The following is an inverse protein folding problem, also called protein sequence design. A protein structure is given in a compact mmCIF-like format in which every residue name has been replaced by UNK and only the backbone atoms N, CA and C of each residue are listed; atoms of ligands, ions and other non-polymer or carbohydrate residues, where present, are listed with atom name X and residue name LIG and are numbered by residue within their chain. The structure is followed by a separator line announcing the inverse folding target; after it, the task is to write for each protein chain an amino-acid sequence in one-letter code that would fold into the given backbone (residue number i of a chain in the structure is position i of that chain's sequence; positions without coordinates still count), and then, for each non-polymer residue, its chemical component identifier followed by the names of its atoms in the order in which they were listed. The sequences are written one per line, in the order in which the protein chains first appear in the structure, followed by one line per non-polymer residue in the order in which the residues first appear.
data_IF_832684460213
#
_entry.id   IF_832684460213
#
_cell.length_a   1.000
_cell.length_b   1.000
_cell.length_c   1.000
_cell.angle_alpha   90.00
_cell.angle_beta   90.00
_cell.angle_gamma   90.00
#
_symmetry.space_group_name_H-M   'P 1'
#
loop_
_entity.id
_entity.type
_entity.pdbx_description
1 polymer ?
#
# COMPACT_ATOMS: atom_id res chain seq x y z
N UNK A 1 -9.03 -22.36 -6.80
CA UNK A 1 -8.94 -23.37 -5.87
C UNK A 1 -8.73 -24.89 -6.41
N UNK A 2 -7.72 -25.30 -5.89
CA UNK A 2 -7.27 -26.94 -6.56
C UNK A 2 -7.91 -27.79 -5.29
N UNK A 3 -8.79 -28.33 -4.76
CA UNK A 3 -9.32 -29.04 -4.23
C UNK A 3 -8.82 -30.71 -4.59
N UNK A 4 -8.19 -31.43 -3.86
CA UNK A 4 -7.86 -32.81 -3.90
C UNK A 4 -8.38 -33.79 -3.79
N UNK A 5 -9.23 -34.37 -4.11
CA UNK A 5 -10.26 -35.66 -3.73
C UNK A 5 -9.94 -36.78 -3.66
N UNK A 6 -10.06 -38.00 -2.61
CA UNK A 6 -9.84 -39.02 -2.48
C UNK A 6 -10.97 -39.47 -3.57
N UNK A 7 -10.26 -40.40 -4.27
CA UNK A 7 -11.43 -41.40 -4.88
C UNK A 7 -11.86 -42.94 -4.03
N UNK A 8 -12.75 -43.52 -4.10
CA UNK A 8 -13.25 -44.64 -3.37
C UNK A 8 -11.74 -45.60 -3.62
N UNK A 9 -11.25 -46.05 -5.06
CA UNK A 9 -10.56 -46.87 -5.30
C UNK A 9 -9.06 -46.45 -4.80
N UNK A 10 -9.15 -45.34 -3.71
CA UNK A 10 -7.67 -45.03 -3.51
C UNK A 10 -6.89 -43.94 -4.64
N UNK A 11 -7.52 -43.43 -5.68
CA UNK A 11 -7.03 -42.87 -6.38
C UNK A 11 -7.30 -41.15 -6.20
N UNK A 12 -7.01 -40.21 -6.50
CA UNK A 12 -6.76 -38.99 -5.64
C UNK A 12 -7.12 -38.21 -7.32
N UNK A 13 -8.32 -36.73 -7.17
CA UNK A 13 -8.82 -36.24 -8.52
C UNK A 13 -8.55 -34.68 -8.08
N UNK A 14 -8.66 -34.19 -8.68
CA UNK A 14 -8.60 -32.52 -9.10
C UNK A 14 -9.37 -32.23 -10.17
N UNK A 15 -10.15 -31.22 -10.13
CA UNK A 15 -10.95 -30.53 -10.75
C UNK A 15 -10.47 -29.01 -11.08
N UNK A 16 -9.91 -28.67 -12.43
CA UNK A 16 -9.95 -27.64 -12.80
C UNK A 16 -9.85 -26.91 -13.24
N UNK A 17 -9.93 -25.59 -13.94
CA UNK A 17 -10.09 -24.73 -15.34
C UNK A 17 -9.16 -24.55 -15.96
N UNK A 18 -9.28 -25.14 -17.46
CA UNK A 18 -8.03 -24.50 -17.96
C UNK A 18 -8.67 -23.95 -19.57
N UNK A 19 -8.49 -22.50 -20.16
CA UNK A 19 -9.28 -21.89 -20.85
C UNK A 19 -10.76 -21.28 -20.52
N UNK A 20 -11.60 -22.46 -21.32
CA UNK A 20 -12.92 -22.36 -21.18
C UNK A 20 -13.13 -23.82 -21.22
N UNK A 21 -12.39 -24.24 -20.51
CA UNK A 21 -12.81 -25.70 -20.61
C UNK A 21 -12.34 -26.10 -18.68
N UNK A 22 -13.59 -27.11 -18.41
CA UNK A 22 -13.56 -27.81 -17.01
C UNK A 22 -12.81 -29.46 -17.03
N UNK A 23 -11.39 -29.39 -16.79
CA UNK A 23 -11.07 -30.68 -16.52
C UNK A 23 -10.93 -31.51 -14.83
N UNK A 24 -10.76 -32.67 -15.53
CA UNK A 24 -10.58 -33.53 -14.29
C UNK A 24 -9.40 -34.34 -14.38
N UNK A 25 -8.80 -34.42 -13.52
CA UNK A 25 -7.21 -35.17 -13.17
C UNK A 25 -7.25 -35.94 -12.57
N UNK A 26 -6.46 -37.84 -12.59
CA UNK A 26 -6.49 -38.35 -11.83
C UNK A 26 -5.19 -38.89 -11.71
N UNK A 27 -4.61 -38.93 -10.36
CA UNK A 27 -3.45 -39.39 -9.96
C UNK A 27 -3.25 -40.86 -8.74
N UNK A 28 -2.39 -41.57 -9.15
CA UNK A 28 -1.01 -40.95 -9.86
C UNK A 28 -1.33 -40.88 -11.31
N UNK A 29 -0.34 -40.57 -12.24
CA UNK A 29 -0.58 -40.19 -13.13
C UNK A 29 -0.01 -41.53 -14.22
N UNK A 30 -1.17 -42.74 -14.39
CA UNK A 30 -0.38 -43.30 -15.48
C UNK A 30 0.32 -43.26 -16.38
N UNK A 31 1.32 -43.79 -17.45
CA UNK A 31 1.73 -43.66 -18.32
C UNK A 31 0.11 -43.42 -19.53
N UNK A 32 -0.16 -41.98 -19.67
CA UNK A 32 -1.58 -42.14 -20.80
C UNK A 32 -2.56 -41.48 -20.09
N UNK A 33 -2.39 -41.08 -18.84
CA UNK A 33 -3.64 -40.48 -18.51
C UNK A 33 -3.63 -38.97 -18.57
N UNK A 34 -4.49 -38.68 -19.57
CA UNK A 34 -4.88 -37.35 -20.43
C UNK A 34 -6.16 -37.02 -19.10
N UNK A 35 -6.15 -35.35 -19.29
CA UNK A 35 -7.44 -34.75 -18.32
C UNK A 35 -8.05 -34.97 -18.99
N UNK A 36 -9.41 -35.50 -18.51
CA UNK A 36 -10.56 -35.23 -18.68
C UNK A 36 -11.65 -34.43 -18.86
N UNK A 37 -11.59 -33.90 -20.15
CA UNK A 37 -12.44 -32.92 -20.55
C UNK A 37 -14.36 -32.78 -19.51
N UNK A 38 -14.43 -32.07 -19.10
CA UNK A 38 -15.72 -32.19 -18.36
C UNK A 38 -16.57 -31.37 -19.35
N UNK A 39 -16.45 -30.06 -19.06
CA UNK A 39 -16.92 -29.24 -19.81
C UNK A 39 -16.52 -27.75 -21.01
N UNK A 40 -16.69 -27.41 -21.67
CA UNK A 40 -16.22 -26.50 -22.72
C UNK A 40 -16.91 -25.36 -22.85
N UNK A 41 -17.60 -24.51 -22.30
CA UNK A 41 -18.56 -23.59 -21.63
C UNK A 41 -17.91 -22.63 -20.26
N UNK A 42 -16.74 -23.13 -20.05
CA UNK A 42 -16.57 -22.29 -18.80
C UNK A 42 -16.38 -21.18 -18.96
N UNK A 43 -16.56 -19.74 -18.13
CA UNK A 43 -16.25 -18.65 -17.86
C UNK A 43 -15.26 -18.13 -16.99
N UNK A 44 -15.92 -18.72 -15.61
CA UNK A 44 -15.99 -18.41 -14.22
C UNK A 44 -16.20 -18.96 -12.65
N UNK A 45 -15.70 -18.64 -11.77
CA UNK A 45 -16.14 -19.19 -10.54
C UNK A 45 -16.02 -20.44 -10.38
N UNK A 46 -15.36 -21.04 -10.61
CA UNK A 46 -15.23 -23.01 -10.44
C UNK A 46 -14.68 -23.04 -9.37
N UNK A 47 -16.48 -24.03 -8.68
CA UNK A 47 -16.25 -24.41 -7.52
C UNK A 47 -16.29 -25.91 -7.12
N UNK A 48 -16.05 -26.61 -6.15
CA UNK A 48 -16.29 -28.01 -6.24
C UNK A 48 -16.10 -28.86 -4.73
N UNK A 49 -16.87 -29.59 -4.98
CA UNK A 49 -16.73 -30.58 -3.44
C UNK A 49 -16.92 -31.90 -3.60
N UNK A 50 -16.73 -32.88 -2.59
CA UNK A 50 -17.07 -34.14 -2.90
C UNK A 50 -18.41 -34.93 -1.47
N UNK A 51 -18.86 -35.02 -2.25
CA UNK A 51 -19.96 -35.72 -1.03
C UNK A 51 -20.83 -37.03 -1.94
N UNK A 52 -20.85 -38.10 -0.92
CA UNK A 52 -21.29 -39.50 -0.55
C UNK A 52 -20.01 -40.29 -2.09
N UNK A 53 -19.24 -39.92 -2.03
CA UNK A 53 -18.36 -40.87 -3.10
C UNK A 53 -18.56 -39.91 -4.52
N UNK A 54 -19.18 -39.16 -4.61
CA UNK A 54 -19.09 -38.43 -5.82
C UNK A 54 -18.72 -36.84 -5.93
N UNK A 55 -17.75 -36.48 -6.88
CA UNK A 55 -17.78 -35.48 -6.98
C UNK A 55 -18.56 -33.80 -7.83
N UNK A 56 -19.32 -33.39 -7.35
CA UNK A 56 -19.87 -32.43 -7.68
C UNK A 56 -19.41 -31.02 -7.90
N UNK A 57 -19.61 -30.43 -8.84
CA UNK A 57 -18.57 -28.97 -8.99
C UNK A 57 -20.06 -27.69 -9.87
N UNK A 58 -19.79 -26.57 -9.71
CA UNK A 58 -20.29 -25.56 -10.39
C UNK A 58 -19.92 -24.72 -10.65
N UNK A 59 -20.43 -23.88 -11.31
CA UNK A 59 -19.47 -22.85 -12.47
C UNK A 59 -20.00 -21.93 -13.31
N UNK A 60 -20.13 -20.63 -13.49
CA UNK A 60 -20.52 -19.82 -14.54
C UNK A 60 -19.98 -20.29 -15.85
N UNK A 61 -20.83 -20.30 -16.50
CA UNK A 61 -21.19 -20.57 -18.43
C UNK A 61 -20.69 -19.16 -18.71
N UNK A 62 -20.48 -19.59 -20.54
CA UNK A 62 -20.50 -18.28 -21.27
C UNK A 62 -21.43 -17.63 -21.68
N UNK A 63 -22.82 -18.10 -21.33
CA UNK A 63 -23.89 -17.41 -20.91
C UNK A 63 -24.33 -16.95 -19.84
N UNK A 64 -23.46 -17.12 -19.48
CA UNK A 64 -23.53 -16.09 -18.12
C UNK A 64 -24.59 -16.95 -16.82
N UNK A 65 -24.98 -18.25 -17.09
CA UNK A 65 -25.76 -19.28 -16.28
C UNK A 65 -24.97 -19.86 -15.26
N UNK A 66 -25.15 -20.26 -14.08
CA UNK A 66 -24.98 -21.04 -13.24
C UNK A 66 -25.04 -22.99 -13.48
N UNK A 67 -24.01 -23.60 -13.90
CA UNK A 67 -24.65 -24.93 -13.70
C UNK A 67 -23.89 -25.76 -12.86
N UNK A 68 -24.57 -26.39 -12.17
CA UNK A 68 -24.40 -27.26 -11.21
C UNK A 68 -24.17 -29.05 -11.96
N UNK A 69 -23.13 -29.70 -11.59
CA UNK A 69 -23.12 -30.89 -12.07
C UNK A 69 -22.30 -32.24 -11.34
N UNK A 70 -22.57 -33.25 -11.40
CA UNK A 70 -21.93 -34.70 -11.13
C UNK A 70 -20.99 -35.32 -11.70
N UNK A 71 -19.79 -35.60 -11.45
CA UNK A 71 -18.79 -36.36 -12.32
C UNK A 71 -19.74 -37.76 -12.50
N UNK A 72 -20.14 -38.17 -13.19
CA UNK A 72 -20.86 -39.62 -13.69
C UNK A 72 -22.46 -39.84 -12.94
N UNK A 73 -22.41 -39.03 -12.20
CA UNK A 73 -24.15 -39.06 -11.47
C UNK A 73 -25.21 -37.86 -11.80
N UNK A 74 -26.26 -37.62 -11.88
CA UNK A 74 -27.31 -36.99 -12.30
C UNK A 74 -27.18 -36.38 -13.01
N UNK A 75 -28.36 -35.78 -13.25
CA UNK A 75 -28.85 -34.88 -14.64
C UNK A 75 -28.22 -33.19 -14.02
N UNK A 76 -27.74 -32.75 -14.98
CA UNK A 76 -26.92 -31.09 -15.31
C UNK A 76 -28.32 -30.46 -14.84
N UNK A 77 -28.23 -29.59 -13.70
CA UNK A 77 -28.89 -28.40 -13.29
C UNK A 77 -28.20 -26.79 -13.61
N UNK A 78 -29.21 -26.42 -14.23
CA UNK A 78 -28.63 -24.82 -14.94
C UNK A 78 -29.58 -24.00 -14.31
N UNK A 79 -29.02 -23.10 -13.44
CA UNK A 79 -29.55 -22.13 -12.72
C UNK A 79 -30.00 -20.58 -13.96
N UNK A 80 -30.91 -20.27 -14.33
CA UNK A 80 -30.64 -19.48 -15.59
C UNK A 80 -31.05 -18.03 -15.08
N UNK A 81 -30.29 -16.92 -15.51
CA UNK A 81 -31.61 -15.65 -15.56
C UNK A 81 -33.22 -16.01 -15.41
N UNK A 82 -33.82 -15.21 -15.07
CA UNK A 82 -34.77 -14.84 -14.43
C UNK A 82 -35.99 -15.02 -16.06
N UNK A 83 -36.43 -16.04 -16.28
CA UNK A 83 -37.93 -16.10 -16.56
C UNK A 83 -39.02 -16.26 -16.07
N UNK A 84 -39.44 -15.75 -14.92
CA UNK A 84 -40.50 -15.05 -14.65
C UNK A 84 -41.42 -14.08 -15.70
N UNK A 85 -42.44 -14.94 -16.52
CA UNK A 85 -42.93 -14.11 -17.58
C UNK A 85 -43.07 -12.39 -17.52
N UNK A 86 -43.17 -12.01 -18.47
CA UNK A 86 -43.53 -10.78 -18.92
C UNK A 86 -42.74 -9.66 -18.07
N UNK A 87 -41.67 -9.03 -18.48
CA UNK A 87 -40.86 -7.76 -19.62
C UNK A 87 -40.04 -8.46 -19.37
N UNK A 88 -39.47 -8.20 -20.95
CA UNK A 88 -37.57 -7.46 -21.72
C UNK A 88 -37.38 -6.13 -20.70
N UNK A 89 -36.99 -5.98 -19.43
CA UNK A 89 -36.49 -4.96 -18.86
C UNK A 89 -35.07 -5.90 -18.57
N UNK A 90 -34.01 -5.38 -19.08
CA UNK A 90 -32.63 -5.48 -18.89
C UNK A 90 -32.62 -5.41 -17.15
N UNK A 91 -32.86 -7.00 -16.49
CA UNK A 91 -32.67 -7.00 -15.27
C UNK A 91 -31.31 -7.53 -15.49
N UNK A 92 -30.08 -6.92 -15.39
CA UNK A 92 -28.67 -7.11 -15.03
C UNK A 92 -28.64 -7.60 -13.77
N UNK A 93 -28.99 -8.58 -13.71
CA UNK A 93 -28.47 -9.81 -12.39
C UNK A 93 -26.88 -10.02 -12.50
N UNK A 94 -26.38 -9.63 -11.68
CA UNK A 94 -24.79 -10.51 -11.42
C UNK A 94 -24.46 -11.22 -10.41
N UNK A 95 -24.35 -12.61 -11.06
CA UNK A 95 -23.66 -13.36 -9.86
C UNK A 95 -22.40 -13.69 -9.71
N UNK A 96 -21.63 -13.63 -8.29
CA UNK A 96 -20.69 -13.80 -8.21
C UNK A 96 -19.93 -14.44 -7.06
N UNK A 97 -18.96 -14.81 -6.99
CA UNK A 97 -18.55 -15.85 -5.55
C UNK A 97 -19.12 -16.98 -5.47
N UNK A 98 -19.12 -18.17 -6.52
CA UNK A 98 -19.55 -19.70 -6.04
C UNK A 98 -19.16 -20.03 -4.93
N UNK A 99 -19.78 -20.24 -3.77
CA UNK A 99 -19.55 -21.34 -2.91
C UNK A 99 -19.78 -23.23 -3.22
N UNK A 100 -19.86 -23.92 -3.42
CA UNK A 100 -20.24 -25.22 -3.21
C UNK A 100 -19.87 -25.79 -2.14
N UNK A 101 -20.73 -26.36 -1.17
CA UNK A 101 -20.54 -26.78 -0.17
C UNK A 101 -21.35 -27.87 0.64
N UNK A 102 -21.20 -28.81 1.78
CA UNK A 102 -21.90 -29.58 2.45
C UNK A 102 -22.45 -28.83 3.88
N UNK A 103 -23.48 -28.83 4.31
CA UNK A 103 -23.83 -28.41 5.28
C UNK A 103 -25.33 -29.34 6.02
N UNK A 104 -25.04 -29.47 7.07
CA UNK A 104 -26.25 -30.44 7.53
C UNK A 104 -26.30 -31.84 7.22
N UNK A 105 -24.96 -32.62 6.02
CA UNK A 105 -25.34 -33.91 5.46
C UNK A 105 -25.83 -33.10 4.06
N UNK A 106 -26.16 -32.23 3.29
CA UNK A 106 -26.96 -31.89 2.25
C UNK A 106 -25.46 -30.72 1.59
N UNK A 107 -26.04 -30.97 -0.27
CA UNK A 107 -25.12 -30.05 -0.84
C UNK A 107 -26.26 -28.66 -0.70
N UNK A 108 -25.19 -27.84 -0.96
CA UNK A 108 -25.51 -26.04 -1.42
C UNK A 108 -24.62 -25.72 -1.82
N UNK A 109 -25.43 -24.89 -2.78
CA UNK A 109 -24.83 -23.93 -3.49
C UNK A 109 -24.56 -22.28 -3.49
N UNK A 110 -23.38 -21.65 -2.70
CA UNK A 110 -23.91 -20.42 -2.27
C UNK A 110 -23.46 -19.42 -3.30
N UNK A 111 -24.26 -18.43 -3.66
CA UNK A 111 -23.88 -17.24 -4.21
C UNK A 111 -24.37 -15.99 -4.20
N UNK A 112 -23.73 -14.75 -4.25
CA UNK A 112 -23.91 -13.64 -4.40
C UNK A 112 -25.01 -12.99 -6.15
N UNK A 113 -25.91 -12.68 -5.60
CA UNK A 113 -26.56 -12.23 -6.79
C UNK A 113 -26.93 -10.62 -6.41
N UNK A 114 -26.86 -9.53 -7.38
CA UNK A 114 -27.25 -8.28 -7.12
C UNK A 114 -28.21 -8.14 -8.26
N UNK A 115 -29.48 -7.58 -7.33
CA UNK A 115 -30.94 -7.36 -7.92
C UNK A 115 -31.02 -6.00 -8.61
N UNK A 116 -30.94 -4.99 -9.25
CA UNK A 116 -31.03 -3.66 -9.74
C UNK A 116 -32.23 -3.21 -9.89
N UNK A 117 -33.18 -4.02 -9.80
CA UNK A 117 -35.10 -3.90 -9.11
C UNK A 117 -34.66 -3.54 -7.89
N UNK A 118 -34.01 -4.01 -6.95
CA UNK A 118 -34.22 -3.72 -5.61
C UNK A 118 -33.01 -3.09 -5.12
N UNK A 119 -31.95 -2.48 -6.08
CA UNK A 119 -30.51 -1.66 -5.60
C UNK A 119 -29.84 -2.67 -4.69
N UNK A 120 -29.85 -3.83 -4.55
CA UNK A 120 -29.39 -5.12 -3.45
C UNK A 120 -28.50 -5.75 -3.56
N UNK A 121 -27.64 -6.24 -2.96
CA UNK A 121 -26.92 -7.32 -3.00
C UNK A 121 -27.37 -8.71 -2.08
N UNK A 122 -27.59 -9.84 -2.60
CA UNK A 122 -28.52 -10.59 -1.45
C UNK A 122 -27.47 -12.14 -2.11
N UNK A 123 -27.24 -12.62 -0.83
CA UNK A 123 -26.29 -13.89 -0.71
C UNK A 123 -27.47 -15.33 -0.22
N UNK A 124 -27.75 -15.74 -1.46
CA UNK A 124 -28.59 -17.24 -1.24
C UNK A 124 -28.02 -18.39 -1.28
N UNK A 125 -28.39 -19.22 -0.55
CA UNK A 125 -28.08 -20.41 -0.55
C UNK A 125 -28.86 -21.82 -1.28
N UNK A 126 -29.00 -22.03 -2.13
CA UNK A 126 -30.00 -22.96 -3.10
C UNK A 126 -29.31 -24.39 -2.68
N UNK A 127 -30.30 -25.76 -2.14
CA UNK A 127 -29.92 -26.57 -2.86
C UNK A 127 -29.95 -27.18 -4.11
N UNK A 128 -29.19 -27.98 -4.42
CA UNK A 128 -29.24 -28.33 -6.16
C UNK A 128 -30.13 -29.34 -6.06
N UNK A 129 -30.97 -30.12 -5.23
CA UNK A 129 -31.87 -31.23 -5.20
C UNK A 129 -32.90 -30.86 -4.77
N UNK A 130 -33.16 -29.63 -4.13
CA UNK A 130 -34.59 -29.37 -3.26
C UNK A 130 -34.79 -28.10 -3.02
N UNK A 131 -35.72 -27.59 -3.51
CA UNK A 131 -35.94 -26.11 -4.10
C UNK A 131 -36.55 -25.51 -2.84
N UNK A 132 -37.27 -26.26 -2.20
CA UNK A 132 -37.87 -26.11 -0.59
C UNK A 132 -36.69 -25.41 0.39
N UNK A 133 -35.72 -25.44 0.01
CA UNK A 133 -34.82 -25.75 1.40
C UNK A 133 -33.59 -24.45 0.75
N UNK A 134 -34.54 -24.11 -0.42
CA UNK A 134 -33.85 -22.41 -1.06
C UNK A 134 -33.86 -21.53 0.14
N UNK A 135 -32.62 -20.90 0.60
CA UNK A 135 -33.12 -19.89 1.58
C UNK A 135 -32.16 -18.35 1.25
N UNK A 136 -32.35 -17.24 1.85
CA UNK A 136 -31.63 -16.12 1.50
C UNK A 136 -31.25 -15.75 3.04
N UNK A 137 -29.92 -15.51 2.93
CA UNK A 137 -28.75 -15.45 4.15
C UNK A 137 -28.36 -14.34 4.85
N UNK A 138 -28.66 -13.38 3.53
CA UNK A 138 -27.77 -11.86 3.84
C UNK A 138 -28.60 -11.05 2.31
N UNK A 139 -28.68 -9.94 2.90
CA UNK A 139 -29.34 -8.72 2.50
C UNK A 139 -28.52 -7.43 2.02
N UNK A 140 -27.76 -6.65 1.96
CA UNK A 140 -27.02 -5.29 2.07
C UNK A 140 -27.29 -4.81 0.50
N UNK A 141 -27.58 -3.25 1.20
CA UNK A 141 -27.27 -1.87 -0.77
C UNK A 141 -26.26 -1.92 -0.88
N UNK A 142 -24.68 -2.23 -0.28
CA UNK A 142 -23.74 -2.50 -0.84
C UNK A 142 -22.54 -3.68 -1.32
N UNK A 143 -21.91 -3.84 -2.29
CA UNK A 143 -21.60 -4.93 -2.44
C UNK A 143 -20.71 -5.37 -1.28
N UNK A 144 -20.62 -6.79 -1.12
CA UNK A 144 -19.81 -7.57 0.08
C UNK A 144 -19.63 -8.75 -0.30
N UNK A 145 -18.38 -9.36 0.57
CA UNK A 145 -17.88 -10.56 0.41
C UNK A 145 -18.67 -11.76 1.48
N UNK A 146 -18.15 -12.73 0.93
CA UNK A 146 -18.75 -13.81 2.04
C UNK A 146 -17.31 -15.23 2.12
N UNK A 147 -17.27 -15.62 2.87
CA UNK A 147 -16.12 -16.69 3.49
C UNK A 147 -17.25 -17.75 4.10
N UNK A 148 -17.33 -18.93 3.79
CA UNK A 148 -17.70 -20.14 4.84
C UNK A 148 -16.40 -21.32 5.00
N UNK A 149 -16.16 -20.94 6.61
CA UNK A 149 -15.03 -22.10 6.66
C UNK A 149 -15.94 -23.58 8.16
N UNK A 150 -14.94 -24.19 8.11
CA UNK A 150 -15.31 -25.19 8.89
C UNK A 150 -14.64 -25.47 10.38
N UNK A 151 -15.22 -24.77 11.59
CA UNK A 151 -14.36 -24.69 12.96
C UNK A 151 -14.94 -25.60 13.60
N UNK A 152 -14.06 -26.93 13.72
CA UNK A 152 -14.72 -28.25 14.32
C UNK A 152 -15.76 -29.13 13.50
N UNK A 153 -16.46 -28.90 14.45
CA UNK A 153 -18.16 -29.29 13.77
C UNK A 153 -18.97 -28.40 13.45
N UNK A 154 -18.54 -26.77 13.24
CA UNK A 154 -19.02 -25.66 13.19
C UNK A 154 -18.92 -25.14 11.55
N UNK A 155 -19.93 -24.85 10.62
CA UNK A 155 -20.10 -24.37 9.39
C UNK A 155 -19.92 -22.31 10.02
N UNK A 156 -19.19 -21.82 9.71
CA UNK A 156 -19.08 -20.61 10.12
C UNK A 156 -19.34 -19.81 8.68
N UNK A 157 -20.22 -18.79 8.76
CA UNK A 157 -20.35 -17.83 7.43
C UNK A 157 -19.87 -16.69 7.95
N UNK A 158 -18.79 -16.12 7.03
CA UNK A 158 -18.73 -14.73 7.39
C UNK A 158 -18.89 -13.83 6.43
N UNK A 159 -19.67 -12.31 6.79
CA UNK A 159 -20.14 -11.75 5.67
C UNK A 159 -19.58 -10.60 6.40
N UNK A 160 -18.73 -9.86 5.28
CA UNK A 160 -17.99 -8.53 5.05
C UNK A 160 -18.33 -7.61 4.20
N UNK A 161 -18.77 -6.70 5.03
CA UNK A 161 -19.32 -5.21 3.92
C UNK A 161 -18.55 -4.20 4.34
N UNK A 162 -17.75 -3.18 3.48
CA UNK A 162 -16.77 -2.36 3.94
C UNK A 162 -15.79 -3.02 5.58
N UNK A 163 -15.80 -2.16 5.92
CA UNK A 163 -15.13 -2.45 7.36
C UNK A 163 -16.48 -2.88 8.77
N UNK A 164 -17.65 -3.76 7.76
CA UNK A 164 -18.50 -4.74 9.12
C UNK A 164 -18.01 -5.92 8.97
N UNK A 165 -18.29 -6.70 9.72
CA UNK A 165 -17.72 -8.43 9.58
C UNK A 165 -19.29 -8.70 10.55
N UNK A 166 -19.59 -9.54 10.38
CA UNK A 166 -20.77 -10.26 10.69
C UNK A 166 -21.07 -11.72 10.29
N UNK A 167 -20.91 -12.63 11.17
CA UNK A 167 -20.59 -13.80 11.43
C UNK A 167 -22.14 -14.63 11.57
N UNK A 168 -22.37 -16.18 10.90
CA UNK A 168 -23.89 -16.67 10.76
C UNK A 168 -23.01 -18.21 11.24
N UNK A 169 -23.81 -18.55 12.18
CA UNK A 169 -23.51 -20.15 11.97
C UNK A 169 -24.89 -20.91 11.76
N UNK A 170 -24.35 -22.06 10.76
CA UNK A 170 -25.47 -23.64 10.57
C UNK A 170 -25.77 -24.05 11.51
N UNK A 171 -27.36 -23.31 11.85
CA UNK A 171 -28.30 -24.29 12.81
C UNK A 171 -29.69 -24.18 12.28
N UNK A 172 -29.83 -25.63 12.79
CA UNK A 172 -31.06 -26.60 12.07
C UNK A 172 -31.78 -26.29 10.52
N UNK A 173 -30.48 -26.26 9.95
CA UNK A 173 -31.30 -26.28 8.54
C UNK A 173 -30.76 -24.81 7.87
N UNK A 174 -30.23 -23.64 8.61
CA UNK A 174 -30.49 -22.41 8.31
C UNK A 174 -29.18 -21.68 8.80
N UNK A 175 -28.81 -20.75 7.81
CA UNK A 175 -27.78 -19.65 8.76
C UNK A 175 -28.26 -18.50 9.92
N UNK A 176 -27.95 -18.87 11.02
CA UNK A 176 -28.85 -17.80 11.85
C UNK A 176 -27.71 -16.94 12.32
N UNK A 177 -27.69 -15.49 12.01
CA UNK A 177 -27.07 -14.68 12.44
C UNK A 177 -26.10 -14.87 14.31
N UNK A 178 -24.91 -15.01 14.15
CA UNK A 178 -24.07 -15.25 15.67
C UNK A 178 -23.70 -14.24 16.78
N UNK A 179 -24.81 -13.86 17.42
CA UNK A 179 -24.87 -12.71 18.56
C UNK A 179 -24.15 -13.26 19.94
N UNK A 180 -22.97 -13.51 19.94
CA UNK A 180 -22.26 -13.85 21.02
C UNK A 180 -22.17 -12.24 21.50
N UNK A 181 -22.52 -12.11 22.89
CA UNK A 181 -22.28 -10.91 23.95
C UNK A 181 -21.09 -11.08 23.96
N UNK A 182 -20.00 -12.04 24.23
CA UNK A 182 -18.83 -11.69 24.51
C UNK A 182 -17.64 -11.80 23.08
N UNK A 183 -18.55 -11.87 21.99
CA UNK A 183 -18.01 -11.35 20.40
C UNK A 183 -18.52 -9.47 20.08
N UNK A 184 -19.90 -9.33 20.96
CA UNK A 184 -19.90 -8.15 20.12
C UNK A 184 -18.81 -7.12 21.33
N UNK A 185 -18.40 -7.71 22.64
CA UNK A 185 -18.04 -6.83 23.84
C UNK A 185 -16.36 -6.73 23.02
N UNK A 186 -15.64 -7.55 22.45
CA UNK A 186 -14.45 -7.71 22.13
C UNK A 186 -14.70 -6.78 20.42
N UNK A 187 -15.72 -6.91 19.92
CA UNK A 187 -15.73 -5.89 18.79
C UNK A 187 -15.72 -4.82 18.98
N UNK A 188 -16.68 -4.08 19.76
CA UNK A 188 -16.90 -2.66 20.46
C UNK A 188 -15.13 -2.55 20.66
N UNK A 189 -14.58 -2.97 21.39
CA UNK A 189 -13.19 -3.19 21.84
C UNK A 189 -12.25 -2.71 21.05
N UNK A 190 -12.62 -3.52 19.77
CA UNK A 190 -11.56 -3.43 18.89
C UNK A 190 -11.97 -2.16 17.84
N UNK A 191 -13.42 -1.89 17.92
CA UNK A 191 -13.47 -0.21 17.03
C UNK A 191 -13.20 0.50 18.03
N UNK A 192 -13.30 0.71 19.12
CA UNK A 192 -12.72 1.73 20.14
C UNK A 192 -11.34 2.21 19.95
N UNK A 193 -10.81 0.80 19.99
CA UNK A 193 -9.15 0.67 19.43
C UNK A 193 -8.44 1.17 18.44
N UNK A 194 -9.10 0.96 17.56
CA UNK A 194 -9.10 1.59 16.22
C UNK A 194 -9.32 3.09 15.88
N UNK A 195 -10.38 3.52 16.65
CA UNK A 195 -10.74 4.76 16.87
C UNK A 195 -10.04 5.70 17.50
N UNK A 196 -9.15 5.06 18.87
CA UNK A 196 -8.09 5.82 19.09
C UNK A 196 -6.76 5.56 18.05
N UNK A 197 -6.76 5.27 17.85
CA UNK A 197 -5.43 4.69 16.94
C UNK A 197 -5.70 5.53 16.38
N UNK A 198 -6.91 6.17 15.06
CA UNK A 198 -6.76 7.43 14.06
C UNK A 198 -7.33 8.48 14.52
N UNK A 199 -7.36 8.59 16.00
CA UNK A 199 -7.32 9.98 16.16
C UNK A 199 -5.85 10.21 16.95
N UNK A 200 -4.97 9.32 17.31
CA UNK A 200 -3.56 9.42 18.03
C UNK A 200 -2.63 10.00 16.32
N UNK A 201 -3.45 8.86 15.21
CA UNK A 201 -2.72 9.33 13.92
C UNK A 201 -3.09 10.60 13.47
N UNK A 202 -3.60 11.29 13.60
CA UNK A 202 -4.32 12.77 13.52
C UNK A 202 -3.74 13.92 14.04
N UNK A 203 -3.87 13.59 15.58
CA UNK A 203 -2.76 14.47 16.53
C UNK A 203 -1.57 14.72 16.27
N UNK A 204 -0.23 13.09 15.75
CA UNK A 204 0.79 12.73 15.26
C UNK A 204 0.97 13.77 14.34
N UNK A 205 0.06 13.40 13.10
CA UNK A 205 0.05 14.24 11.20
C UNK A 205 0.08 16.24 11.72
N UNK A 206 -0.71 16.45 12.98
CA UNK A 206 -0.94 17.60 13.68
C UNK A 206 0.34 18.09 14.00
N UNK A 207 0.83 17.22 14.95
CA UNK A 207 2.07 17.70 16.14
C UNK A 207 3.50 17.80 15.10
N UNK A 208 3.83 16.78 13.75
CA UNK A 208 4.67 16.60 12.77
C UNK A 208 4.39 18.20 12.10
N UNK A 209 3.35 18.41 11.59
CA UNK A 209 3.28 19.66 10.63
C UNK A 209 3.47 20.97 11.44
N UNK A 210 3.12 20.83 12.80
CA UNK A 210 3.35 22.06 13.47
C UNK A 210 5.09 22.30 13.73
N UNK A 211 5.44 21.01 13.81
CA UNK A 211 7.72 20.99 13.90
C UNK A 211 7.93 21.23 12.68
N UNK A 212 7.48 21.29 11.46
CA UNK A 212 7.88 21.20 10.22
C UNK A 212 7.86 22.91 9.73
N UNK A 213 6.65 23.21 9.83
CA UNK A 213 6.41 24.57 10.15
C UNK A 213 7.65 25.72 11.31
N UNK A 214 7.54 25.05 12.03
CA UNK A 214 8.79 25.88 13.22
C UNK A 214 9.56 25.73 12.72
N UNK A 215 10.72 24.04 11.86
CA UNK A 215 11.70 24.18 11.59
C UNK A 215 11.98 25.04 10.02
N UNK A 216 10.67 25.55 9.45
CA UNK A 216 10.65 26.75 7.96
C UNK A 216 11.14 27.95 8.75
N UNK A 217 10.75 27.87 9.80
CA UNK A 217 10.61 29.69 10.28
C UNK A 217 12.08 29.45 10.76
N UNK A 218 12.72 28.57 11.46
CA UNK A 218 13.93 28.52 11.80
C UNK A 218 15.14 28.44 10.60
N UNK A 219 14.85 28.00 9.83
CA UNK A 219 15.75 27.58 8.71
C UNK A 219 15.88 29.59 8.42
N UNK A 220 14.37 29.41 7.27
CA UNK A 220 14.60 31.22 7.53
C UNK A 220 15.50 32.18 8.23
N UNK A 221 15.00 32.41 9.41
CA UNK A 221 16.39 33.17 10.09
C UNK A 221 17.50 32.98 10.21
N UNK A 222 17.90 31.85 9.65
CA UNK A 222 19.11 31.17 9.98
C UNK A 222 19.47 32.17 8.36
N UNK A 223 18.73 31.77 7.56
CA UNK A 223 19.26 32.32 6.28
C UNK A 223 19.51 34.00 5.78
N UNK A 224 18.47 34.70 6.90
CA UNK A 224 18.68 35.70 6.95
C UNK A 224 19.81 36.21 8.05
N UNK A 225 20.10 35.53 8.69
CA UNK A 225 21.22 35.68 9.63
C UNK A 225 22.58 35.93 9.27
N UNK A 226 22.73 34.74 8.18
CA UNK A 226 23.64 34.25 6.84
C UNK A 226 23.84 35.46 6.61
N UNK A 227 23.32 35.88 5.73
CA UNK A 227 23.21 37.27 4.49
C UNK A 227 23.65 38.37 5.54
N UNK A 228 23.34 38.37 6.51
CA UNK A 228 23.63 39.88 7.59
C UNK A 228 25.35 39.84 8.17
N UNK A 229 25.46 38.20 7.94
CA UNK A 229 26.89 38.21 8.57
C UNK A 229 28.00 37.86 7.48
N UNK A 230 27.41 37.92 6.09
CA UNK A 230 28.17 37.96 4.79
C UNK A 230 28.28 39.23 4.47
N UNK A 231 27.20 39.94 4.57
CA UNK A 231 27.08 41.56 4.37
C UNK A 231 28.18 42.15 5.37
N UNK A 232 28.14 41.88 6.87
CA UNK A 232 29.26 42.73 7.75
C UNK A 232 30.47 42.05 7.59
N UNK A 233 31.04 40.99 7.01
CA UNK A 233 32.27 40.34 6.50
C UNK A 233 32.57 41.17 5.56
N UNK A 234 31.67 41.52 4.40
CA UNK A 234 32.16 41.99 3.24
C UNK A 234 32.60 43.40 3.80
N UNK A 235 31.91 44.04 4.89
CA UNK A 235 32.46 45.57 5.09
C UNK A 235 33.45 45.55 5.90
N UNK A 236 33.62 44.82 6.64
CA UNK A 236 35.19 44.75 7.40
C UNK A 236 36.49 44.13 6.33
N UNK A 237 36.14 43.64 5.53
CA UNK A 237 37.40 43.43 4.42
C UNK A 237 37.19 44.26 3.54
N UNK A 238 36.31 45.57 2.82
CA UNK A 238 37.13 46.68 2.48
C UNK A 238 37.28 47.88 3.53
N UNK A 239 36.99 47.82 5.26
CA UNK A 239 37.80 48.91 5.99
C UNK A 239 39.29 48.38 6.15
N UNK A 240 39.46 46.89 6.02
CA UNK A 240 40.81 46.83 6.53
C UNK A 240 41.61 46.79 5.05
N UNK A 241 40.72 46.68 3.92
CA UNK A 241 41.93 46.95 2.91
C UNK A 241 42.51 48.25 2.82
N UNK A 242 41.27 49.41 2.92
CA UNK A 242 41.56 50.76 2.91
C UNK A 242 42.28 51.06 3.66
N UNK A 243 42.85 50.41 4.97
CA UNK A 243 43.67 50.68 6.26
C UNK A 243 45.13 50.58 5.99
N UNK A 244 44.86 49.03 5.03
CA UNK A 244 45.89 48.70 4.61
C UNK A 244 46.93 49.46 3.49
N UNK A 245 45.74 50.34 2.50
CA UNK A 245 45.99 51.02 1.59
C UNK A 245 46.84 52.15 2.42
N UNK A 246 46.37 52.94 3.01
CA UNK A 246 46.78 54.13 4.19
C UNK A 246 47.92 53.88 4.43
N UNK A 247 48.20 52.28 4.96
CA UNK A 247 49.37 52.07 5.75
C UNK A 247 50.75 52.45 4.92
N UNK A 248 50.27 51.61 3.61
CA UNK A 248 51.27 51.43 2.54
C UNK A 248 51.53 52.82 1.99
N UNK A 249 50.64 53.56 1.52
CA UNK A 249 51.18 55.06 1.27
C UNK A 249 51.65 55.47 2.15
N UNK A 250 51.90 56.18 3.46
CA UNK A 250 52.54 56.38 4.83
C UNK A 250 53.64 55.56 4.76
N UNK A 251 53.87 54.34 4.53
CA UNK A 251 55.34 54.08 4.46
C UNK A 251 55.93 54.07 3.29
N UNK A 252 55.72 54.57 2.16
CA UNK A 252 56.12 54.61 1.03
C UNK A 252 56.64 55.97 1.55
N UNK A 253 55.97 56.80 1.49
CA UNK A 253 55.96 58.11 1.93
C UNK A 253 57.24 58.70 3.07
N UNK A 254 57.19 57.89 4.14
CA UNK A 254 58.23 57.47 4.94
C UNK A 254 59.67 56.63 4.34
N UNK A 255 59.86 56.49 3.44
CA UNK A 255 60.83 55.55 2.77
C UNK A 255 61.64 56.89 1.66
N UNK A 256 60.56 57.49 1.18
CA UNK A 256 60.93 58.47 0.56
C UNK A 256 61.85 59.47 1.11
N UNK A 257 61.15 60.00 2.26
CA UNK A 257 62.11 60.55 3.42
C UNK A 257 63.52 60.16 3.83
N UNK A 258 63.15 59.04 3.88
CA UNK A 258 64.59 58.48 4.29
C UNK A 258 65.28 58.40 3.61
N UNK A 259 65.58 57.90 2.72
CA UNK A 259 66.32 57.77 1.66
C UNK A 259 66.81 59.71 0.69
N UNK A 260 65.66 60.48 0.92
CA UNK A 260 66.40 61.74 1.07
C UNK A 260 67.07 62.19 1.65
N UNK A 261 66.90 62.13 3.19
CA UNK A 261 68.11 62.20 4.50
C UNK A 261 69.13 61.40 4.48
N UNK A 262 69.14 60.16 3.83
CA UNK A 262 70.53 59.38 3.98
C UNK A 262 70.93 60.06 2.53
N UNK A 263 70.53 60.26 1.85
CA UNK A 263 71.23 61.13 0.60
C UNK A 263 71.82 62.50 0.95
N UNK A 264 71.14 63.05 1.78
CA UNK A 264 71.82 64.21 2.56
C UNK A 264 73.05 64.31 3.09
N UNK A 265 72.88 62.50 4.14
CA UNK A 265 73.86 63.04 5.03
C UNK A 265 75.29 61.90 4.26
N UNK A 266 75.52 61.40 3.03
CA UNK A 266 76.08 60.89 2.46
C UNK A 266 76.73 62.57 1.47
N UNK A 267 76.05 62.97 1.28
CA UNK A 267 76.45 64.34 0.73
C UNK A 267 77.23 65.01 1.79
N UNK A 268 77.16 65.04 3.06
CA UNK A 268 77.54 65.54 4.25
C UNK A 268 79.12 65.30 4.27
N UNK A 269 79.07 63.73 4.85
CA UNK A 269 80.20 62.72 4.60
C UNK A 269 81.05 63.31 3.73
N UNK A 270 80.87 63.05 2.66
CA UNK A 270 81.33 63.95 1.22
C UNK A 270 82.26 65.36 1.15
N UNK A 271 81.31 66.49 1.61
CA UNK A 271 81.87 67.63 2.11
C UNK A 271 82.71 67.16 3.31
N UNK A 272 82.58 66.56 4.40
CA UNK A 272 83.36 66.69 5.76
C UNK A 272 85.04 65.83 5.07
N UNK A 273 84.20 64.88 4.52
CA UNK A 273 86.17 63.97 3.76
C UNK A 273 86.63 65.24 2.57
N UNK A 274 85.71 66.19 1.51
CA UNK A 274 86.68 67.19 1.12
C UNK A 274 87.44 68.19 2.26
N UNK A 275 86.56 68.73 2.97
CA UNK A 275 86.93 69.77 4.06
C UNK A 275 88.20 69.26 4.72
N UNK A 276 88.29 67.46 5.25
CA UNK A 276 89.40 67.28 6.42
C UNK A 276 90.57 67.06 4.53
N UNK A 277 90.60 67.24 3.68
CA UNK A 277 91.11 66.86 2.56
C UNK A 277 91.65 68.23 2.18
N UNK A 278 91.07 69.10 1.80
CA UNK A 278 91.33 70.47 2.15
C UNK A 278 91.78 71.04 3.17
N UNK A 279 91.80 71.23 4.30
CA UNK A 279 91.95 71.84 5.36
C UNK A 279 92.29 71.09 6.70
N UNK A 280 92.53 69.72 6.68
CA UNK A 280 92.96 68.97 7.14
C UNK A 280 94.10 68.30 7.77
N UNK A 281 94.94 69.48 6.81
CA UNK A 281 96.74 69.38 6.78
C UNK A 281 96.82 69.49 8.14
N UNK A 282 97.88 68.38 9.15
CA UNK A 282 98.41 68.87 10.64
C UNK A 282 98.82 69.74 10.95
N UNK A 283 97.43 70.12 11.95
CA UNK A 283 97.60 71.37 12.62
C UNK A 283 99.25 71.35 13.75
N UNK A 284 100.45 71.75 12.60
CA UNK A 284 101.38 72.27 13.08
C UNK A 284 101.18 73.69 13.20
N UNK A 285 101.16 74.76 14.09
CA UNK A 285 101.24 75.38 15.01
C UNK A 285 100.62 76.34 14.41
N UNK A 286 99.74 77.48 14.84
CA UNK A 286 99.36 78.66 15.30
C UNK A 286 100.73 79.46 14.84
N UNK A 287 99.70 80.84 14.32
CA UNK A 287 99.77 82.21 14.06
C UNK A 287 98.84 82.72 13.33
#
# INVERSE_FOLDING_TARGET
MNRMYNLPDGRKSVVYAEGNRIMLYTFPARRGNIPIVLKEDYISDLTSVSFYGVIYFAYKNTEGNIVFDGIGEGEEKIFTYGNEEETRQEIKEEWIHLTLTVLGGELYLMYLIYKMSEGKWKLKSVSPFDEEKNSEIAEKGEEFDYWLEEIGKRKILSVFTGTSLEYCIWERDHFAPYMDERWQALFERMKETARKAEEERKEDRSREAKKQEELKQKNKELEQNIEHLEEMNKRLEEEKRKEQMECEEKLKYAKQRYDELAGIAVKLQEACRKWKAAYGGEEEWMI
#
